data_IF_892308253629
#
_entry.id   IF_892308253629
#
_cell.length_a   1.000
_cell.length_b   1.000
_cell.length_c   1.000
_cell.angle_alpha   90.00
_cell.angle_beta   90.00
_cell.angle_gamma   90.00
#
_symmetry.space_group_name_H-M   'P 1'
#
loop_
_entity.id
_entity.type
_entity.pdbx_description
1 polymer ?
#
# COMPACT_ATOMS: atom_id res chain seq x y z
N UNK A 1 -38.88 -3.94 -82.21
CA UNK A 1 -39.56 -4.11 -80.52
C UNK A 1 -38.94 -5.11 -80.15
N UNK A 2 -37.70 -4.39 -79.25
CA UNK A 2 -37.66 -5.28 -78.06
C UNK A 2 -37.24 -3.85 -76.70
N UNK A 3 -38.09 -4.56 -75.52
CA UNK A 3 -38.25 -3.49 -74.62
C UNK A 3 -36.77 -3.50 -73.75
N UNK A 4 -36.22 -2.43 -73.24
CA UNK A 4 -35.68 -2.09 -71.93
C UNK A 4 -36.75 -2.38 -70.39
N UNK A 5 -36.17 -3.53 -70.51
CA UNK A 5 -36.52 -3.78 -68.54
C UNK A 5 -35.47 -3.19 -67.47
N UNK A 6 -36.17 -1.93 -66.79
CA UNK A 6 -35.76 -1.53 -66.07
C UNK A 6 -36.46 -2.06 -64.80
N UNK A 7 -35.25 -2.41 -63.62
CA UNK A 7 -35.31 -3.33 -62.74
C UNK A 7 -34.93 -2.74 -61.56
N UNK A 8 -35.65 -1.99 -61.17
CA UNK A 8 -36.02 -1.30 -59.68
C UNK A 8 -35.49 -1.86 -58.37
N UNK A 9 -34.31 -1.93 -57.82
CA UNK A 9 -33.65 -2.58 -56.95
C UNK A 9 -34.02 -1.36 -55.63
N UNK A 10 -35.13 -2.17 -55.19
CA UNK A 10 -35.42 -1.24 -53.71
C UNK A 10 -34.68 -1.77 -52.96
N UNK A 11 -33.65 -1.16 -52.38
CA UNK A 11 -33.00 -0.76 -50.99
C UNK A 11 -33.90 -0.87 -49.94
N UNK A 12 -34.47 -1.79 -49.17
CA UNK A 12 -34.90 -1.31 -48.03
C UNK A 12 -33.25 -1.55 -46.81
N UNK A 13 -33.08 -0.18 -46.42
CA UNK A 13 -32.42 0.29 -45.20
C UNK A 13 -33.48 -0.04 -44.13
N UNK A 14 -33.32 -1.00 -43.29
CA UNK A 14 -33.73 -1.48 -42.12
C UNK A 14 -32.59 -0.69 -41.39
N UNK A 15 -32.59 0.69 -40.65
CA UNK A 15 -32.57 1.49 -39.69
C UNK A 15 -32.54 0.50 -38.22
N UNK A 16 -31.55 -0.61 -38.18
CA UNK A 16 -31.88 -0.47 -36.61
C UNK A 16 -31.10 0.49 -35.52
N UNK A 17 -32.65 0.68 -35.03
CA UNK A 17 -31.75 1.89 -34.03
C UNK A 17 -31.59 1.46 -32.24
N UNK A 18 -30.16 1.27 -32.47
CA UNK A 18 -29.94 1.11 -31.63
C UNK A 18 -30.22 2.08 -30.03
N UNK A 19 -31.15 2.39 -29.39
CA UNK A 19 -31.35 3.18 -28.72
C UNK A 19 -30.14 2.54 -27.48
N UNK A 20 -29.05 3.39 -27.58
CA UNK A 20 -28.33 3.20 -25.61
C UNK A 20 -29.02 3.77 -24.84
N UNK A 21 -29.65 2.65 -23.88
CA UNK A 21 -30.35 3.05 -22.62
C UNK A 21 -29.25 3.20 -21.56
N UNK A 22 -29.30 4.31 -21.35
CA UNK A 22 -28.21 5.32 -20.55
C UNK A 22 -28.88 4.62 -19.00
N UNK A 23 -29.08 3.56 -18.88
CA UNK A 23 -29.83 3.29 -17.72
C UNK A 23 -28.51 3.71 -16.01
N UNK A 24 -29.07 4.93 -15.66
CA UNK A 24 -28.74 5.15 -14.51
C UNK A 24 -28.55 3.83 -12.88
N UNK A 25 -27.33 4.38 -12.63
CA UNK A 25 -26.93 3.42 -11.77
C UNK A 25 -27.22 3.95 -10.40
N UNK A 26 -28.36 2.55 -9.50
CA UNK A 26 -28.62 2.92 -8.11
C UNK A 26 -27.01 3.07 -7.54
N UNK A 27 -27.39 3.86 -6.68
CA UNK A 27 -26.42 4.26 -5.29
C UNK A 27 -26.19 2.90 -4.65
N UNK A 28 -25.37 1.74 -4.13
CA UNK A 28 -25.33 0.80 -3.33
C UNK A 28 -25.08 1.44 -2.18
N UNK A 29 -25.18 1.10 -0.96
CA UNK A 29 -25.21 1.44 0.72
C UNK A 29 -24.56 0.24 1.10
N UNK A 30 -23.82 0.35 1.80
CA UNK A 30 -23.19 -0.07 3.02
C UNK A 30 -23.66 -2.12 3.73
N UNK A 31 -23.51 -2.82 2.87
CA UNK A 31 -24.22 -4.56 3.36
C UNK A 31 -23.06 -5.49 2.85
N UNK A 32 -23.35 -6.41 3.74
CA UNK A 32 -23.15 -7.78 2.85
C UNK A 32 -23.13 -8.22 1.67
N UNK A 33 -22.58 -8.30 0.94
CA UNK A 33 -22.51 -8.49 -0.31
C UNK A 33 -21.63 -9.92 -0.91
N UNK A 34 -22.25 -10.56 -1.67
CA UNK A 34 -21.54 -11.92 -2.49
C UNK A 34 -20.41 -11.17 -2.98
N UNK A 35 -19.13 -11.53 -3.01
CA UNK A 35 -18.33 -11.34 -3.71
C UNK A 35 -16.95 -12.66 -4.23
N UNK A 36 -16.17 -12.71 -5.35
CA UNK A 36 -15.71 -13.58 -5.54
C UNK A 36 -14.30 -13.55 -4.27
N UNK A 37 -13.96 -14.40 -3.67
CA UNK A 37 -12.51 -14.18 -2.54
C UNK A 37 -11.93 -15.15 -2.93
N UNK A 38 -10.37 -14.54 -3.07
CA UNK A 38 -9.43 -16.01 -2.91
C UNK A 38 -8.81 -16.80 -2.14
N UNK A 39 -8.86 -17.95 -2.18
CA UNK A 39 -8.73 -18.93 -1.35
C UNK A 39 -7.05 -18.92 -0.51
N UNK A 40 -5.90 -18.44 -1.74
CA UNK A 40 -4.60 -18.66 -0.89
C UNK A 40 -4.23 -17.79 -1.63
N UNK A 41 -4.34 -16.48 -2.13
CA UNK A 41 -4.04 -15.37 -2.88
C UNK A 41 -2.66 -15.25 -2.17
N UNK A 42 -1.09 -14.66 -2.62
CA UNK A 42 -0.52 -14.71 -4.05
C UNK A 42 -0.44 -16.23 -4.60
N UNK A 43 -0.47 -17.33 -3.74
CA UNK A 43 0.24 -18.76 -4.61
C UNK A 43 -0.83 -19.67 -5.13
N UNK A 44 -1.84 -19.23 -4.31
CA UNK A 44 -3.56 -20.61 -5.73
C UNK A 44 -2.81 -22.06 -5.65
N UNK A 45 -2.25 -22.05 -4.61
CA UNK A 45 -2.35 -23.80 -4.07
C UNK A 45 -3.71 -24.71 -3.98
N UNK A 46 -4.99 -23.92 -4.24
CA UNK A 46 -5.79 -25.03 -3.70
C UNK A 46 -6.75 -24.88 -4.81
N UNK A 47 -7.84 -25.95 -4.77
CA UNK A 47 -8.93 -25.58 -5.99
C UNK A 47 -10.26 -26.40 -5.25
N UNK A 48 -11.29 -24.79 -5.20
CA UNK A 48 -10.82 -23.97 -6.47
C UNK A 48 -10.97 -23.04 -5.85
N UNK A 49 -10.07 -21.93 -6.96
CA UNK A 49 -8.97 -20.90 -6.49
C UNK A 49 -9.69 -19.72 -5.46
N UNK A 50 -10.62 -19.14 -6.08
CA UNK A 50 -12.05 -18.38 -5.56
C UNK A 50 -13.37 -19.23 -5.25
N UNK A 51 -14.10 -18.79 -3.94
CA UNK A 51 -15.02 -19.10 -3.31
C UNK A 51 -16.23 -17.45 -3.35
N UNK A 52 -17.46 -17.96 -3.37
CA UNK A 52 -18.11 -16.93 -3.52
C UNK A 52 -18.11 -16.75 -1.81
N UNK A 53 -18.21 -16.06 -0.90
CA UNK A 53 -18.77 -14.80 0.48
C UNK A 53 -18.70 -13.94 0.56
N UNK A 54 -19.79 -13.51 1.26
CA UNK A 54 -20.32 -12.20 1.54
C UNK A 54 -19.09 -11.55 2.39
N UNK A 55 -18.60 -10.10 2.05
CA UNK A 55 -18.12 -9.14 2.25
C UNK A 55 -18.43 -7.58 2.10
N UNK A 56 -17.91 -7.14 2.79
CA UNK A 56 -18.58 -5.54 3.18
C UNK A 56 -18.18 -4.83 2.37
N UNK A 57 -19.28 -4.13 1.50
CA UNK A 57 -19.21 -3.48 0.35
C UNK A 57 -20.64 -2.19 0.47
N UNK A 58 -20.38 -1.26 -0.32
CA UNK A 58 -21.10 -0.45 -0.53
C UNK A 58 -20.64 1.21 -0.07
N UNK A 59 -21.30 2.43 -0.20
CA UNK A 59 -21.61 3.73 0.24
C UNK A 59 -21.89 3.90 1.12
N UNK A 60 -21.18 4.20 2.03
CA UNK A 60 -21.64 5.24 3.70
C UNK A 60 -22.85 6.36 3.67
N UNK A 61 -22.39 7.18 2.94
CA UNK A 61 -22.98 8.49 2.72
C UNK A 61 -22.64 9.23 1.24
N UNK A 62 -22.25 10.37 1.35
CA UNK A 62 -22.11 11.02 0.29
C UNK A 62 -20.40 11.30 0.35
N UNK A 63 -19.97 11.26 1.56
CA UNK A 63 -18.54 10.87 2.23
C UNK A 63 -17.78 10.43 0.97
N UNK A 64 -16.73 10.55 0.75
CA UNK A 64 -15.42 9.88 0.21
C UNK A 64 -15.23 8.26 0.52
N UNK A 65 -15.16 7.35 0.33
CA UNK A 65 -14.69 6.51 0.84
C UNK A 65 -12.75 6.23 1.29
N UNK A 66 -12.37 7.55 1.39
CA UNK A 66 -11.14 8.10 2.18
C UNK A 66 -11.71 8.69 3.64
N UNK A 67 -12.72 9.07 3.77
CA UNK A 67 -13.28 9.19 5.00
C UNK A 67 -13.91 8.52 5.70
N UNK A 68 -14.63 7.62 4.78
CA UNK A 68 -15.92 6.64 5.91
C UNK A 68 -15.59 5.28 5.31
N UNK A 69 -15.46 4.13 5.68
CA UNK A 69 -15.31 2.72 4.93
C UNK A 69 -16.77 2.12 5.19
N UNK A 70 -16.96 1.33 4.66
CA UNK A 70 -18.36 0.05 5.07
C UNK A 70 -17.36 -1.25 5.36
N UNK A 71 -17.10 -1.75 6.71
CA UNK A 71 -16.36 -2.54 7.48
C UNK A 71 -17.38 -3.84 7.94
N UNK A 72 -17.09 -4.94 8.43
CA UNK A 72 -17.46 -6.13 8.90
C UNK A 72 -18.08 -5.67 10.22
N UNK A 73 -18.79 -5.39 10.93
CA UNK A 73 -19.31 -5.58 12.13
C UNK A 73 -19.83 -6.75 12.87
N UNK A 74 -20.08 -7.64 11.93
CA UNK A 74 -19.95 -9.10 12.44
C UNK A 74 -19.63 -9.93 11.66
N UNK A 75 -19.00 -11.21 11.48
CA UNK A 75 -18.49 -12.30 10.71
C UNK A 75 -18.48 -13.85 11.58
N UNK A 76 -18.80 -14.77 10.40
CA UNK A 76 -19.03 -15.98 10.95
C UNK A 76 -17.71 -16.69 10.21
N UNK A 77 -17.11 -17.94 10.75
CA UNK A 77 -16.10 -18.87 10.09
C UNK A 77 -17.26 -20.15 9.68
N UNK A 78 -16.84 -20.14 8.19
CA UNK A 78 -17.40 -20.91 7.15
C UNK A 78 -16.03 -21.96 7.04
N UNK A 79 -16.38 -23.58 7.22
CA UNK A 79 -15.61 -24.83 6.48
C UNK A 79 -15.80 -24.69 5.09
N UNK A 80 -14.73 -24.57 4.28
CA UNK A 80 -14.56 -24.93 2.73
C UNK A 80 -13.75 -26.11 2.61
N UNK A 81 -14.10 -27.49 2.21
CA UNK A 81 -13.38 -28.53 1.63
C UNK A 81 -12.35 -28.16 0.30
N UNK A 82 -11.25 -27.76 0.41
CA UNK A 82 -10.95 -27.67 -1.05
C UNK A 82 -9.30 -28.84 -1.20
N UNK A 83 -9.50 -29.07 -2.58
CA UNK A 83 -7.96 -29.77 -2.77
C UNK A 83 -7.21 -29.12 -3.00
N UNK A 84 -6.02 -29.53 -2.42
CA UNK A 84 -4.29 -29.45 -2.35
C UNK A 84 -3.01 -29.67 -3.23
N UNK A 85 -2.72 -29.03 -4.08
CA UNK A 85 -2.03 -29.51 -4.76
C UNK A 85 -0.53 -29.51 -4.74
N UNK A 86 -0.20 -29.33 -3.66
CA UNK A 86 1.01 -30.26 -3.05
C UNK A 86 1.19 -31.51 -2.55
N UNK A 87 -0.24 -31.65 -1.67
CA UNK A 87 -0.38 -33.21 -1.21
C UNK A 87 -1.47 -33.91 -1.93
N UNK A 88 -2.16 -33.92 -2.97
CA UNK A 88 -2.96 -34.24 -4.16
C UNK A 88 -4.35 -35.00 -2.81
N UNK A 89 -4.30 -34.13 -1.82
CA UNK A 89 -5.59 -34.35 -0.62
C UNK A 89 -6.80 -33.23 -0.56
N UNK A 90 -7.79 -33.63 -0.15
CA UNK A 90 -8.32 -32.68 0.23
C UNK A 90 -7.93 -32.07 1.45
N UNK A 91 -8.16 -30.67 1.49
CA UNK A 91 -8.01 -30.24 3.54
C UNK A 91 -9.10 -29.05 3.69
N UNK A 92 -9.93 -28.99 4.51
CA UNK A 92 -10.70 -27.71 5.03
C UNK A 92 -9.83 -26.83 5.80
N UNK A 93 -10.51 -25.68 5.34
CA UNK A 93 -9.91 -24.68 5.27
C UNK A 93 -11.17 -23.38 5.74
N UNK A 94 -11.09 -22.62 6.90
CA UNK A 94 -12.07 -22.30 7.75
C UNK A 94 -11.44 -20.61 6.76
N UNK A 95 -13.21 -20.11 6.50
CA UNK A 95 -13.18 -18.58 5.76
C UNK A 95 -13.77 -17.66 6.75
N UNK A 96 -13.69 -17.02 6.59
CA UNK A 96 -14.77 -15.59 7.19
C UNK A 96 -15.41 -14.87 6.09
N UNK A 97 -16.51 -15.16 6.86
CA UNK A 97 -18.24 -14.64 5.53
C UNK A 97 -18.41 -13.30 6.49
N UNK A 98 -19.09 -12.20 6.07
CA UNK A 98 -19.43 -11.38 6.98
C UNK A 98 -20.80 -11.54 7.49
N UNK A 99 -21.15 -11.12 8.13
CA UNK A 99 -22.72 -11.59 8.34
C UNK A 99 -23.72 -9.80 8.83
N UNK A 100 -22.83 -8.82 8.95
CA UNK A 100 -23.29 -7.41 9.12
C UNK A 100 -22.24 -6.45 9.09
N UNK A 101 -22.46 -5.53 8.37
CA UNK A 101 -21.95 -4.43 8.19
C UNK A 101 -21.90 -3.30 8.72
N UNK A 102 -20.92 -2.33 9.05
CA UNK A 102 -21.05 -0.54 9.51
C UNK A 102 -20.02 0.35 9.23
N UNK A 103 -20.40 1.39 8.74
CA UNK A 103 -19.69 2.06 8.32
C UNK A 103 -18.79 3.00 9.37
N UNK A 104 -17.80 3.24 9.34
CA UNK A 104 -16.87 3.58 10.45
C UNK A 104 -15.29 4.25 9.23
N UNK A 105 -14.66 4.97 10.25
CA UNK A 105 -13.98 6.27 10.35
C UNK A 105 -12.35 5.47 9.43
N UNK A 106 -12.07 6.10 8.32
CA UNK A 106 -10.86 5.40 7.16
C UNK A 106 -9.73 5.38 7.74
N UNK A 107 -9.73 6.75 8.93
CA UNK A 107 -8.54 7.09 9.67
C UNK A 107 -8.74 6.82 11.00
N UNK A 108 -8.04 6.36 11.92
CA UNK A 108 -8.24 6.76 13.16
C UNK A 108 -7.87 7.85 13.86
N UNK A 109 -7.88 8.11 15.40
CA UNK A 109 -7.73 9.17 16.09
C UNK A 109 -6.02 9.46 16.43
N UNK A 110 -5.12 8.04 16.22
CA UNK A 110 -3.99 7.98 16.23
C UNK A 110 -3.44 8.85 14.84
N UNK A 111 -3.74 8.90 13.91
CA UNK A 111 -3.64 9.83 12.71
C UNK A 111 -3.13 11.08 12.57
N UNK A 112 -3.98 11.74 13.84
CA UNK A 112 -3.76 13.02 14.48
C UNK A 112 -2.23 13.40 14.95
N UNK A 113 -1.81 14.88 14.21
CA UNK A 113 -0.73 15.35 14.71
C UNK A 113 -0.68 15.66 15.96
N UNK A 114 0.02 15.06 17.50
CA UNK A 114 -0.40 15.21 18.58
C UNK A 114 0.02 17.13 18.60
N UNK A 115 -0.36 17.45 19.90
CA UNK A 115 -0.35 19.00 20.35
C UNK A 115 -1.04 19.98 19.40
N UNK A 116 -1.01 19.66 17.37
CA UNK A 116 -1.51 20.25 17.08
C UNK A 116 -3.45 20.46 16.34
N UNK A 117 -3.33 18.98 16.61
CA UNK A 117 -4.72 18.62 15.95
C UNK A 117 -5.32 17.37 16.71
N UNK A 118 -6.94 17.59 17.24
CA UNK A 118 -7.91 16.90 17.80
C UNK A 118 -8.42 16.19 16.81
N UNK A 119 -9.27 14.56 16.75
CA UNK A 119 -9.85 14.09 16.42
C UNK A 119 -11.46 14.54 16.51
N UNK A 120 -11.76 14.18 15.22
CA UNK A 120 -13.24 14.88 15.32
C UNK A 120 -13.93 13.39 14.87
N UNK A 121 -14.98 12.62 15.88
CA UNK A 121 -15.44 11.62 15.14
C UNK A 121 -16.65 11.96 14.33
N UNK A 122 -17.15 13.45 14.02
CA UNK A 122 -18.45 13.28 13.54
C UNK A 122 -17.71 13.58 12.12
N UNK A 123 -16.57 14.13 11.69
CA UNK A 123 -16.07 14.09 10.51
C UNK A 123 -15.44 13.08 10.20
N UNK A 124 -14.91 12.41 10.61
CA UNK A 124 -14.16 11.45 10.74
C UNK A 124 -12.49 11.94 10.02
N UNK A 125 -11.98 13.13 10.69
CA UNK A 125 -11.34 14.00 10.75
C UNK A 125 -10.21 14.55 11.94
N UNK A 126 -9.31 14.95 11.63
CA UNK A 126 -8.42 15.57 12.42
C UNK A 126 -8.52 16.96 12.66
N UNK A 127 -9.12 17.64 13.31
CA UNK A 127 -9.56 18.85 13.44
C UNK A 127 -8.47 19.76 14.04
N UNK A 128 -7.20 21.12 12.99
CA UNK A 128 -6.43 21.94 13.90
C UNK A 128 -7.26 22.42 15.64
N UNK A 129 -6.08 22.28 16.43
CA UNK A 129 -6.41 23.06 17.40
C UNK A 129 -5.23 24.36 16.76
N UNK A 130 -6.44 25.40 16.66
CA UNK A 130 -5.74 26.84 16.26
C UNK A 130 -5.93 27.70 17.88
N UNK A 131 -4.65 27.73 18.59
CA UNK A 131 -4.68 28.74 19.11
C UNK A 131 -4.04 30.23 18.90
N UNK A 132 -4.80 31.00 19.14
CA UNK A 132 -5.03 32.27 18.47
C UNK A 132 -3.80 32.74 18.90
N UNK A 133 -2.90 32.48 20.03
CA UNK A 133 -1.79 32.95 20.23
C UNK A 133 -0.45 32.36 20.02
N UNK A 134 -0.48 31.06 19.46
CA UNK A 134 0.64 30.50 19.32
C UNK A 134 1.42 30.59 17.72
N UNK A 135 2.28 31.05 18.12
CA UNK A 135 3.10 30.91 16.60
C UNK A 135 3.94 29.41 16.64
N UNK A 136 3.46 28.71 15.45
CA UNK A 136 4.04 27.89 14.84
C UNK A 136 5.53 27.99 13.70
N UNK A 137 6.85 27.72 14.06
CA UNK A 137 7.76 28.12 13.42
C UNK A 137 7.80 26.88 12.70
N UNK A 138 8.27 27.00 11.00
CA UNK A 138 8.88 26.42 9.83
C UNK A 138 10.31 26.41 9.36
N UNK A 139 10.17 24.96 9.20
CA UNK A 139 11.31 25.35 8.57
C UNK A 139 11.90 26.47 7.28
N UNK A 140 12.99 26.47 6.98
CA UNK A 140 13.33 27.66 6.09
C UNK A 140 12.77 27.59 4.07
N UNK A 141 11.85 28.01 3.72
CA UNK A 141 11.04 28.01 2.70
C UNK A 141 9.79 27.34 2.44
N UNK A 142 9.32 26.97 4.40
CA UNK A 142 8.21 26.05 4.12
C UNK A 142 7.11 27.63 5.53
N UNK A 143 6.23 27.39 5.33
CA UNK A 143 4.90 28.56 6.23
C UNK A 143 3.89 27.50 6.43
N UNK A 144 3.88 28.07 7.89
CA UNK A 144 2.79 27.51 8.61
C UNK A 144 1.09 27.42 7.45
N UNK A 145 0.64 26.21 7.46
CA UNK A 145 -0.75 26.31 7.13
C UNK A 145 -2.08 25.97 8.85
N UNK A 146 -2.47 27.03 8.41
CA UNK A 146 -3.78 26.85 9.52
C UNK A 146 -4.63 26.05 9.43
N UNK A 147 -4.66 26.22 8.15
CA UNK A 147 -5.73 24.71 7.82
C UNK A 147 -5.55 23.21 7.78
N UNK A 148 -4.24 23.23 7.65
CA UNK A 148 -3.75 21.93 7.92
C UNK A 148 -2.90 21.56 8.98
N UNK A 149 -2.79 22.41 9.70
CA UNK A 149 -2.15 22.42 10.96
C UNK A 149 -0.66 22.01 10.93
N UNK A 150 0.11 21.88 9.75
CA UNK A 150 1.83 21.60 9.50
C UNK A 150 1.84 22.54 8.83
N UNK A 151 3.31 22.59 8.87
CA UNK A 151 4.35 23.74 7.38
C UNK A 151 4.24 22.96 6.05
N UNK A 152 4.10 23.79 5.44
CA UNK A 152 3.47 23.85 3.83
C UNK A 152 4.62 24.17 3.15
N UNK A 153 5.00 24.15 2.10
CA UNK A 153 5.98 24.60 1.35
C UNK A 153 5.22 25.84 0.55
N UNK A 154 6.52 26.66 1.13
CA UNK A 154 5.76 28.32 0.79
C UNK A 154 6.23 28.81 -0.77
N UNK A 155 6.50 27.98 -1.86
CA UNK A 155 7.03 27.87 -2.88
C UNK A 155 5.94 27.36 -3.69
N UNK A 156 5.86 28.02 -5.20
CA UNK A 156 5.15 27.44 -6.22
C UNK A 156 5.82 25.79 -6.59
N UNK A 157 4.87 24.57 -6.99
CA UNK A 157 5.72 23.62 -7.54
C UNK A 157 6.46 24.45 -9.07
N UNK A 158 8.05 24.07 -8.93
CA UNK A 158 8.98 24.21 -9.95
C UNK A 158 8.79 23.72 -11.05
N UNK A 159 9.18 24.18 -12.51
CA UNK A 159 9.91 22.80 -13.69
C UNK A 159 10.77 22.61 -12.99
N UNK A 160 10.85 21.26 -12.90
CA UNK A 160 12.04 20.18 -12.77
C UNK A 160 13.00 19.70 -13.95
N UNK A 161 13.95 19.85 -14.11
CA UNK A 161 15.54 19.32 -15.14
C UNK A 161 14.49 17.89 -15.48
N UNK A 162 15.01 17.01 -16.00
CA UNK A 162 14.42 15.93 -16.43
C UNK A 162 14.51 14.58 -15.74
N UNK A 163 15.87 14.45 -15.02
CA UNK A 163 16.03 13.40 -14.09
C UNK A 163 15.37 13.80 -12.58
N UNK A 164 14.89 14.68 -12.32
CA UNK A 164 14.13 15.34 -11.16
C UNK A 164 12.46 15.61 -11.26
N UNK A 165 11.70 15.55 -10.09
CA UNK A 165 10.91 15.67 -9.96
C UNK A 165 10.63 16.31 -8.75
N UNK A 166 9.20 17.23 -8.80
CA UNK A 166 8.95 18.44 -7.67
C UNK A 166 8.53 17.48 -6.28
N UNK A 167 8.95 17.75 -5.32
CA UNK A 167 8.27 16.54 -3.85
C UNK A 167 7.88 18.24 -3.11
N UNK A 168 6.78 17.97 -2.97
CA UNK A 168 5.92 19.28 -1.86
C UNK A 168 6.38 19.23 -0.79
N UNK A 169 7.01 17.51 -0.24
CA UNK A 169 7.04 17.78 1.84
C UNK A 169 8.88 18.32 1.58
N UNK A 170 9.17 18.15 0.59
CA UNK A 170 10.92 18.84 0.47
C UNK A 170 10.94 20.16 -0.07
N UNK A 171 9.91 20.29 -0.39
CA UNK A 171 9.90 21.80 -1.43
C UNK A 171 10.97 22.21 -2.37
N UNK A 172 11.38 20.92 -2.93
CA UNK A 172 12.14 21.11 -3.44
C UNK A 172 12.30 19.94 -4.90
N UNK A 173 13.04 20.44 -6.41
CA UNK A 173 13.04 19.09 -6.59
C UNK A 173 14.16 18.36 -6.51
N UNK A 174 13.59 16.98 -6.20
CA UNK A 174 14.08 15.68 -6.01
C UNK A 174 14.63 14.96 -6.50
N UNK A 175 15.65 13.93 -6.71
CA UNK A 175 15.84 12.64 -8.06
C UNK A 175 14.16 12.00 -8.06
N UNK A 176 14.07 11.55 -9.47
CA UNK A 176 13.18 10.74 -9.80
C UNK A 176 13.19 9.27 -8.79
N UNK A 177 12.21 8.59 -8.30
CA UNK A 177 12.15 7.63 -7.87
C UNK A 177 12.83 6.18 -9.00
N UNK A 178 12.53 6.36 -9.95
CA UNK A 178 12.93 5.35 -10.59
C UNK A 178 14.54 5.29 -10.74
N UNK A 179 15.34 6.74 -10.90
CA UNK A 179 16.38 6.67 -10.76
C UNK A 179 17.33 6.12 -9.58
N UNK A 180 16.68 6.58 -8.22
CA UNK A 180 16.96 6.32 -6.95
C UNK A 180 17.18 4.24 -7.06
N UNK A 181 15.96 3.90 -7.57
CA UNK A 181 15.77 2.31 -8.11
C UNK A 181 16.76 1.74 -8.79
N UNK A 182 17.03 2.31 -9.73
CA UNK A 182 18.17 1.89 -10.63
C UNK A 182 19.94 1.68 -9.46
N UNK A 183 19.68 2.90 -9.10
CA UNK A 183 20.84 2.78 -8.60
C UNK A 183 20.85 1.80 -7.11
N UNK A 184 20.54 1.77 -6.54
CA UNK A 184 20.00 0.49 -5.31
C UNK A 184 19.77 -0.92 -5.95
N UNK A 185 19.73 -1.19 -7.17
CA UNK A 185 19.38 -2.45 -7.51
C UNK A 185 20.92 -2.64 -8.19
N UNK A 186 21.94 -1.62 -8.51
CA UNK A 186 23.40 -1.74 -9.09
C UNK A 186 24.47 -1.80 -7.56
N UNK A 187 23.73 -1.67 -6.53
CA UNK A 187 24.31 -1.59 -5.10
C UNK A 187 25.27 -0.16 -5.53
N UNK A 188 24.53 1.10 -5.74
CA UNK A 188 25.18 2.42 -5.67
C UNK A 188 24.40 3.28 -5.11
N UNK A 189 25.43 4.62 -4.58
CA UNK A 189 25.02 5.11 -4.01
C UNK A 189 24.23 6.38 -5.04
N UNK A 190 22.84 6.85 -4.84
CA UNK A 190 22.17 7.90 -5.80
C UNK A 190 23.21 9.50 -4.89
N UNK A 191 23.60 10.11 -5.76
CA UNK A 191 23.77 11.85 -5.87
C UNK A 191 22.60 12.31 -5.82
N UNK A 192 22.12 13.19 -4.69
CA UNK A 192 20.96 13.66 -4.51
C UNK A 192 20.75 15.07 -5.89
N UNK A 193 22.07 15.49 -5.69
CA UNK A 193 22.19 16.56 -6.22
C UNK A 193 21.89 16.52 -7.73
N UNK A 194 22.92 15.53 -8.40
CA UNK A 194 22.90 15.39 -9.89
C UNK A 194 22.00 14.28 -10.42
N UNK A 195 21.33 13.67 -9.39
CA UNK A 195 20.71 12.36 -9.92
C UNK A 195 21.69 11.16 -10.61
N UNK A 196 22.86 11.18 -10.03
CA UNK A 196 23.62 10.05 -10.37
C UNK A 196 24.28 8.95 -9.56
N UNK A 197 24.35 7.79 -10.25
CA UNK A 197 24.97 6.45 -9.29
C UNK A 197 26.37 6.84 -9.36
N UNK A 198 27.10 6.49 -7.99
CA UNK A 198 28.06 6.33 -7.28
C UNK A 198 28.38 5.29 -6.71
N UNK A 199 29.46 4.84 -6.48
CA UNK A 199 29.99 4.17 -5.67
C UNK A 199 31.03 4.45 -4.50
N UNK A 200 30.55 4.45 -3.09
CA UNK A 200 31.14 4.44 -2.24
C UNK A 200 33.06 3.67 -1.78
N UNK A 201 33.83 4.36 -2.11
CA UNK A 201 35.49 4.06 -1.84
C UNK A 201 35.66 2.68 -2.83
N UNK A 202 36.94 2.49 -2.61
CA UNK A 202 37.88 1.99 -3.58
C UNK A 202 37.67 0.71 -3.68
N UNK A 203 37.48 0.09 -5.27
CA UNK A 203 36.82 -0.82 -5.71
C UNK A 203 37.97 -2.00 -5.55
N UNK A 204 37.48 -2.98 -4.20
CA UNK A 204 37.96 -4.08 -4.00
C UNK A 204 38.03 -5.08 -5.24
N UNK A 205 38.73 -5.15 -6.17
CA UNK A 205 38.89 -6.22 -7.66
C UNK A 205 37.93 -7.60 -7.06
N UNK A 206 37.29 -7.45 -8.15
CA UNK A 206 36.83 -8.67 -8.22
C UNK A 206 38.06 -9.57 -8.47
N UNK A 207 38.19 -10.92 -7.52
CA UNK A 207 39.84 -11.33 -7.94
C UNK A 207 39.46 -12.19 -9.00
N UNK A 208 40.44 -11.95 -9.91
CA UNK A 208 40.53 -12.82 -11.24
C UNK A 208 41.25 -14.02 -10.71
N UNK A 209 40.93 -14.88 -10.70
CA UNK A 209 40.90 -16.74 -10.34
C UNK A 209 42.52 -17.09 -10.55
N UNK A 210 43.74 -16.85 -10.10
CA UNK A 210 44.46 -17.21 -10.62
C UNK A 210 44.90 -18.26 -9.76
N UNK A 211 44.83 -19.52 -10.18
CA UNK A 211 45.37 -20.80 -9.49
C UNK A 211 46.48 -21.10 -9.47
N UNK A 212 47.60 -20.80 -8.40
CA UNK A 212 48.76 -21.53 -8.22
C UNK A 212 48.72 -21.62 -6.70
N UNK A 213 50.01 -22.36 -6.72
CA UNK A 213 49.89 -23.68 -5.70
C UNK A 213 50.95 -23.03 -4.11
N UNK A 214 49.99 -23.35 -3.29
CA UNK A 214 51.17 -23.72 -1.77
C UNK A 214 51.88 -23.14 -1.14
N UNK A 215 51.58 -22.57 0.03
CA UNK A 215 52.15 -22.11 0.80
C UNK A 215 51.57 -22.06 2.23
N UNK A 216 52.28 -22.60 3.19
CA UNK A 216 51.09 -22.93 4.42
C UNK A 216 52.03 -22.37 5.62
N UNK A 217 51.53 -21.19 6.19
CA UNK A 217 51.83 -20.64 7.34
C UNK A 217 50.56 -20.24 8.50
N UNK A 218 50.92 -20.16 9.66
CA UNK A 218 49.39 -20.82 10.60
C UNK A 218 48.30 -19.30 10.69
N UNK A 219 47.24 -19.54 10.80
CA UNK A 219 46.27 -19.00 11.45
C UNK A 219 46.48 -18.46 13.07
N UNK A 220 46.64 -17.25 13.48
CA UNK A 220 46.44 -16.58 14.45
C UNK A 220 45.80 -15.26 14.67
N UNK A 221 44.62 -15.46 14.50
CA UNK A 221 43.91 -14.29 14.92
C UNK A 221 43.29 -14.76 16.06
N UNK A 222 43.25 -14.03 17.34
CA UNK A 222 42.70 -14.18 18.81
C UNK A 222 41.11 -13.37 18.18
N UNK A 223 40.35 -14.67 18.84
CA UNK A 223 38.67 -14.22 18.57
C UNK A 223 38.19 -13.40 20.17
N UNK A 224 38.15 -12.38 20.02
CA UNK A 224 37.63 -11.53 21.45
C UNK A 224 35.73 -12.32 21.03
N UNK A 225 35.84 -13.16 21.85
CA UNK A 225 34.27 -13.66 21.76
C UNK A 225 33.89 -13.53 23.09
N UNK A 226 33.21 -12.23 23.59
CA UNK A 226 32.54 -12.16 24.66
C UNK A 226 31.32 -12.95 25.03
N UNK A 227 31.32 -14.26 25.41
CA UNK A 227 30.04 -15.09 25.75
C UNK A 227 29.76 -14.19 26.89
N UNK A 228 28.33 -13.92 27.28
CA UNK A 228 27.87 -13.23 28.59
C UNK A 228 26.52 -14.85 28.53
N UNK A 229 27.08 -15.83 29.77
CA UNK A 229 26.76 -16.73 29.92
C UNK A 229 25.11 -15.91 30.53
N UNK A 230 23.98 -16.36 30.48
CA UNK A 230 22.62 -16.82 31.23
C UNK A 230 23.22 -18.14 32.27
N UNK A 231 22.85 -17.52 33.41
CA UNK A 231 23.06 -18.28 34.97
C UNK A 231 21.30 -18.56 35.01
N UNK A 232 20.87 -19.91 35.02
CA UNK A 232 19.35 -20.08 35.64
C UNK A 232 20.03 -20.58 37.17
N UNK A 233 19.09 -19.66 38.18
CA UNK A 233 19.19 -19.97 39.49
C UNK A 233 17.36 -19.35 39.94
N UNK A 234 16.85 -20.64 40.51
CA UNK A 234 15.63 -20.66 40.53
C UNK A 234 15.88 -20.51 42.37
N UNK A 235 14.27 -19.82 42.87
CA UNK A 235 13.67 -20.13 44.03
C UNK A 235 14.02 -19.08 44.92
N UNK A 236 13.15 -17.56 44.42
CA UNK A 236 11.97 -17.51 45.55
C UNK A 236 11.09 -16.41 45.27
N UNK A 237 9.92 -16.82 45.52
CA UNK A 237 8.78 -15.95 45.18
C UNK A 237 8.32 -14.81 45.55
N UNK A 238 7.71 -13.68 44.53
CA UNK A 238 6.57 -12.60 44.58
C UNK A 238 6.38 -12.38 43.20
N UNK A 239 5.53 -12.34 42.52
CA UNK A 239 4.81 -11.50 41.36
C UNK A 239 5.13 -9.79 41.29
N UNK A 240 5.38 -9.45 40.21
CA UNK A 240 5.07 -8.66 39.50
C UNK A 240 4.79 -8.39 37.53
N UNK A 241 3.61 -8.63 37.65
CA UNK A 241 2.74 -8.02 36.38
C UNK A 241 3.74 -7.32 34.85
N UNK A 242 3.10 -7.68 33.90
CA UNK A 242 3.23 -7.43 32.39
C UNK A 242 3.33 -6.06 32.04
N UNK A 243 4.29 -5.32 31.57
CA UNK A 243 4.14 -3.79 30.91
C UNK A 243 5.54 -4.10 30.04
N UNK A 244 4.71 -4.22 28.42
CA UNK A 244 5.31 -4.11 26.89
C UNK A 244 6.69 -4.75 26.63
N UNK A 245 5.91 -5.35 25.56
CA UNK A 245 6.76 -5.33 24.22
C UNK A 245 5.56 -5.01 23.52
#
# INVERSE_FOLDING_TARGET
MEGIVVVFLVASALSVNVEAVDKELDPVFCSPRPSLVPVDHPYYNYWPFFVQLNRCGGSCSTASPRIQRCQAAQWSKISHTVFNFATGKTKVLLMTNHTSCNCSCAQTPDSCTADLEKWDPDSCSCACLNPKDKTYPCPEGFRWSQSLCRCICDRAPEVCSHEKEWNVEACQCICKEEIARICNEQQKLLNPNTCTCYQDGPVLGRREKSIEEGVNVPLNCEAVIEESTCKEDAETGEKPTEEKC
#
